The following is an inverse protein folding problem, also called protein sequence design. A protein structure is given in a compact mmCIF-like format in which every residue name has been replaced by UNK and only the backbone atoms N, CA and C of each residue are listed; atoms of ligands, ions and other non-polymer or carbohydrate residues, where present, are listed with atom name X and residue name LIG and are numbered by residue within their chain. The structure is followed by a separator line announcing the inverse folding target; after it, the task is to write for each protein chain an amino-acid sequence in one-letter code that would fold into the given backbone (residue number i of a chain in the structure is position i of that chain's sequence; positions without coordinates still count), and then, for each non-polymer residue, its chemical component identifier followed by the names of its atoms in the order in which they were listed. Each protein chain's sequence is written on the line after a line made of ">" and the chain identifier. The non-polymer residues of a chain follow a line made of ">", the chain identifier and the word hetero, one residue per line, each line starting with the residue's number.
data_IF_634088940503
#
_entry.id   IF_634088940503
#
_cell.length_a   1.000
_cell.length_b   1.000
_cell.length_c   1.000
_cell.angle_alpha   90.00
_cell.angle_beta   90.00
_cell.angle_gamma   90.00
#
_symmetry.space_group_name_H-M   'P 1'
#
loop_
_entity.id
_entity.type
_entity.pdbx_description
1 polymer ?
#
# COMPACT_ATOMS: atom_id res chain seq x y z
N UNK A 1 -7.41 -17.06 -6.04
CA UNK A 1 -6.28 -16.43 -4.50
C UNK A 1 -5.25 -15.44 -4.71
N UNK A 2 -4.77 -14.88 -3.93
CA UNK A 2 -4.03 -13.81 -4.06
C UNK A 2 -3.07 -14.16 -3.06
N UNK A 3 -1.90 -13.33 -2.66
CA UNK A 3 -0.72 -13.68 -2.09
C UNK A 3 -1.29 -13.18 -0.43
N UNK A 4 -0.91 -13.25 0.48
CA UNK A 4 -1.43 -13.07 2.43
C UNK A 4 -1.05 -11.62 2.32
N UNK A 5 0.40 -10.94 1.60
CA UNK A 5 0.91 -10.03 1.94
C UNK A 5 0.02 -8.38 1.21
N UNK A 6 -1.09 -8.90 0.46
CA UNK A 6 -1.70 -8.24 -0.23
C UNK A 6 -3.05 -7.47 0.55
N UNK A 7 -3.53 -8.85 1.19
CA UNK A 7 -4.24 -8.26 2.99
C UNK A 7 -3.75 -7.61 3.67
N UNK A 8 -2.12 -7.99 4.08
CA UNK A 8 -1.68 -7.38 5.26
C UNK A 8 -1.21 -5.78 4.65
N UNK A 9 -1.23 -5.25 3.44
CA UNK A 9 -0.52 -4.16 2.58
C UNK A 9 -1.86 -3.24 2.79
N UNK A 10 -3.50 -3.77 2.12
CA UNK A 10 -4.56 -3.49 2.74
C UNK A 10 -5.04 -2.56 3.99
N UNK A 11 -4.87 -3.14 5.16
CA UNK A 11 -4.93 -3.38 6.23
C UNK A 11 -4.21 -2.26 6.90
N UNK A 12 -2.51 -2.20 6.26
CA UNK A 12 -1.61 -0.95 7.08
C UNK A 12 -2.30 0.15 6.16
N UNK A 13 -2.93 0.02 4.67
CA UNK A 13 -3.58 1.64 4.34
C UNK A 13 -4.19 2.17 4.95
N UNK A 14 -5.48 0.95 4.66
CA UNK A 14 -6.81 1.75 4.73
C UNK A 14 -7.03 2.12 6.57
N UNK A 15 -6.31 1.41 7.61
CA UNK A 15 -6.03 2.24 8.75
C UNK A 15 -5.33 3.10 8.97
N UNK A 16 -4.12 3.93 7.90
CA UNK A 16 -3.19 4.99 7.42
C UNK A 16 -1.90 4.18 8.82
N UNK A 17 -1.60 3.37 8.76
CA UNK A 17 -0.84 3.00 9.65
C UNK A 17 0.67 4.05 8.76
N UNK A 18 1.56 4.57 9.65
CA UNK A 18 2.89 4.73 9.16
C UNK A 18 4.09 3.68 9.22
N UNK A 19 5.20 4.24 9.03
CA UNK A 19 6.15 3.02 8.65
C UNK A 19 6.31 2.15 10.24
N UNK A 20 6.32 2.65 11.00
CA UNK A 20 6.79 2.16 12.22
C UNK A 20 5.88 1.77 12.89
N UNK A 21 4.68 1.86 12.98
CA UNK A 21 3.14 1.10 13.05
C UNK A 21 3.08 -0.15 12.12
N UNK A 22 3.32 0.23 10.23
CA UNK A 22 3.03 -1.05 9.43
C UNK A 22 3.94 -2.50 10.26
N UNK A 23 5.82 -1.53 10.74
CA UNK A 23 6.34 -2.66 10.94
C UNK A 23 6.06 -3.23 12.32
N UNK A 24 5.23 -2.54 13.40
CA UNK A 24 4.87 -3.33 14.57
C UNK A 24 3.97 -4.08 14.34
N UNK A 25 3.18 -3.87 13.73
CA UNK A 25 1.77 -4.42 13.11
C UNK A 25 2.27 -5.57 12.54
N UNK A 26 2.94 -5.76 11.58
CA UNK A 26 3.72 -7.02 10.97
C UNK A 26 4.43 -7.57 11.61
N UNK A 27 5.49 -7.10 12.76
CA UNK A 27 6.27 -8.00 13.61
C UNK A 27 5.01 -9.01 14.67
N UNK A 28 3.85 -8.27 15.20
CA UNK A 28 3.02 -8.85 15.94
C UNK A 28 2.30 -9.57 14.66
N UNK A 29 1.94 -9.77 13.53
CA UNK A 29 1.43 -10.56 12.57
C UNK A 29 1.98 -11.89 12.46
N UNK A 30 3.41 -11.80 12.31
CA UNK A 30 4.52 -13.38 11.80
C UNK A 30 5.18 -13.36 13.09
N UNK A 31 4.58 -13.27 14.56
CA UNK A 31 5.02 -13.42 15.51
C UNK A 31 6.81 -13.60 15.41
N UNK A 32 7.18 -12.20 14.97
CA UNK A 32 8.95 -11.98 14.62
C UNK A 32 9.39 -12.38 13.98
N UNK A 33 8.92 -13.39 12.93
CA UNK A 33 9.51 -14.27 11.94
C UNK A 33 9.29 -13.58 10.73
N UNK A 34 9.04 -12.50 10.64
CA UNK A 34 8.40 -11.54 9.57
C UNK A 34 9.84 -11.50 8.20
N UNK A 35 9.84 -12.19 7.14
CA UNK A 35 10.65 -11.96 6.07
C UNK A 35 11.14 -10.58 5.61
N UNK A 36 12.36 -10.19 5.20
CA UNK A 36 12.63 -9.17 4.17
C UNK A 36 12.12 -9.47 2.94
N UNK A 37 11.69 -10.52 2.16
CA UNK A 37 10.29 -10.94 0.98
C UNK A 37 9.13 -10.41 1.67
N UNK A 38 8.88 -10.85 2.85
CA UNK A 38 7.14 -10.26 3.25
C UNK A 38 7.36 -8.79 3.23
N UNK A 39 8.25 -8.32 3.66
CA UNK A 39 7.84 -6.72 3.95
C UNK A 39 8.33 -6.24 2.66
N UNK A 40 9.14 -6.90 1.39
CA UNK A 40 9.31 -6.19 0.26
C UNK A 40 8.03 -6.43 -0.73
N UNK A 41 7.30 -7.76 -0.04
CA UNK A 41 5.94 -7.51 -1.02
C UNK A 41 4.95 -6.75 -0.38
N UNK A 42 4.93 -6.58 0.99
CA UNK A 42 4.20 -5.68 1.19
C UNK A 42 4.17 -4.37 0.50
N UNK A 43 5.18 -3.27 0.85
CA UNK A 43 5.16 -2.61 -0.37
C UNK A 43 5.10 -2.36 -1.61
N UNK A 44 5.63 -3.29 -1.90
CA UNK A 44 4.77 -3.56 -3.44
C UNK A 44 3.54 -3.40 -3.68
N UNK A 45 2.52 -4.42 -2.66
CA UNK A 45 1.21 -4.42 -2.87
C UNK A 45 0.73 -2.93 -2.21
N UNK A 46 1.22 -2.37 -1.01
CA UNK A 46 0.92 -0.72 -0.45
C UNK A 46 0.88 0.16 -2.22
N UNK A 47 1.65 0.07 -2.96
CA UNK A 47 2.11 1.03 -4.43
C UNK A 47 1.02 0.23 -5.38
N UNK A 48 1.30 -0.89 -5.66
CA UNK A 48 -0.33 -1.59 -6.35
C UNK A 48 -1.30 -1.19 -5.85
N UNK A 49 -1.92 -1.11 -4.46
CA UNK A 49 -3.37 -0.76 -4.40
C UNK A 49 -3.74 0.37 -4.66
N UNK A 50 -2.61 1.47 -3.93
CA UNK A 50 -3.05 2.94 -4.25
C UNK A 50 -3.06 2.91 -5.50
N UNK A 51 -2.24 2.49 -6.41
CA UNK A 51 -2.43 2.55 -8.17
C UNK A 51 -3.77 2.59 -8.69
N UNK A 52 -3.76 0.71 -7.98
CA UNK A 52 -5.29 0.41 -7.94
C UNK A 52 -6.74 1.22 -8.03
N UNK A 53 -6.77 1.73 -6.89
CA UNK A 53 -7.85 2.68 -6.57
C UNK A 53 -8.06 4.06 -6.85
N UNK A 54 -6.71 4.40 -7.37
CA UNK A 54 -6.39 5.36 -8.22
C UNK A 54 -7.39 5.39 -9.49
N UNK A 55 -7.03 4.45 -9.55
CA UNK A 55 -7.65 3.60 -11.38
C UNK A 55 -9.20 3.62 -11.00
N UNK A 56 -9.98 3.22 -9.93
CA UNK A 56 -10.67 2.55 -9.51
C UNK A 56 -11.78 4.11 -9.19
N UNK A 57 -11.13 5.09 -8.79
CA UNK A 57 -11.89 6.80 -8.58
C UNK A 57 -12.12 7.20 -9.86
N UNK A 58 -10.84 7.25 -10.47
CA UNK A 58 -10.89 7.97 -12.14
C UNK A 58 -12.66 6.62 -12.74
N UNK A 59 -12.51 6.02 -12.71
CA UNK A 59 -13.27 5.25 -13.36
C UNK A 59 -14.88 5.18 -13.27
N UNK A 60 -14.90 5.47 -11.47
CA UNK A 60 -16.22 5.83 -10.62
C UNK A 60 -16.69 7.66 -11.47
N UNK A 61 -15.64 8.56 -11.42
CA UNK A 61 -16.10 9.80 -11.56
C UNK A 61 -16.44 9.84 -13.19
N UNK A 62 -15.64 8.98 -13.62
CA UNK A 62 -16.43 9.06 -15.67
C UNK A 62 -17.82 8.93 -15.75
N UNK A 63 -18.45 8.31 -14.61
CA UNK A 63 -19.67 7.26 -14.27
C UNK A 63 -20.58 8.31 -13.45
N UNK A 64 -20.50 9.97 -12.99
CA UNK A 64 -20.73 10.69 -12.21
C UNK A 64 -20.72 10.87 -10.74
N UNK A 65 -20.12 10.14 -10.47
CA UNK A 65 -19.46 9.74 -8.67
C UNK A 65 -18.72 10.86 -8.92
N UNK A 66 -19.16 11.42 -7.72
CA UNK A 66 -17.82 12.43 -6.93
C UNK A 66 -16.87 11.63 -5.61
N UNK A 67 -16.16 11.29 -5.78
CA UNK A 67 -14.64 10.96 -4.66
C UNK A 67 -13.52 12.29 -4.10
N UNK A 68 -13.84 13.69 -4.78
CA UNK A 68 -13.25 14.47 -4.16
C UNK A 68 -11.42 14.48 -4.41
N UNK A 69 -10.67 14.26 -3.77
CA UNK A 69 -9.44 14.02 -3.47
C UNK A 69 -8.79 12.61 -3.28
N UNK A 70 -10.08 11.73 -3.08
CA UNK A 70 -9.51 10.56 -2.65
C UNK A 70 -8.76 10.00 -3.50
N UNK A 71 -8.52 9.56 -4.94
CA UNK A 71 -8.04 8.94 -5.75
C UNK A 71 -6.81 9.88 -6.07
N UNK A 72 -6.92 10.94 -5.93
CA UNK A 72 -5.36 11.64 -5.76
C UNK A 72 -4.47 11.81 -4.85
N UNK A 73 -4.81 11.72 -3.62
CA UNK A 73 -4.24 11.61 -2.45
C UNK A 73 -3.41 10.04 -2.60
N UNK A 74 -4.15 8.86 -2.78
CA UNK A 74 -3.83 7.89 -3.34
C UNK A 74 -2.74 7.70 -3.75
N UNK A 75 -3.07 8.66 -5.36
CA UNK A 75 -1.96 8.46 -6.18
C UNK A 75 -0.49 9.05 -5.50
N UNK A 76 -1.03 10.15 -4.52
CA UNK A 76 0.58 10.72 -4.42
C UNK A 76 0.92 9.69 -3.64
N UNK A 77 0.42 9.10 -2.62
CA UNK A 77 1.56 7.96 -1.36
C UNK A 77 1.85 6.40 -2.53
N UNK A 78 1.40 6.60 -3.88
CA UNK A 78 1.73 5.76 -4.42
C UNK A 78 2.86 5.97 -5.01
N UNK A 79 3.45 7.41 -5.34
CA UNK A 79 5.07 7.87 -5.63
C UNK A 79 5.28 7.96 -4.34
N UNK A 80 5.11 8.22 -3.34
CA UNK A 80 5.82 8.37 -2.55
C UNK A 80 6.33 7.10 -1.80
N UNK A 81 5.56 5.97 -2.25
CA UNK A 81 5.89 4.85 -1.57
C UNK A 81 7.05 4.28 -2.52
N UNK A 82 7.22 4.06 -3.83
CA UNK A 82 7.69 4.40 -4.94
C UNK A 82 9.51 4.83 -4.84
N UNK A 83 9.55 6.02 -4.47
CA UNK A 83 10.28 7.04 -3.83
C UNK A 83 11.27 5.87 -2.68
N UNK A 84 10.54 5.07 -1.76
CA UNK A 84 11.14 4.30 -0.48
C UNK A 84 11.38 3.37 -0.99
N UNK A 85 10.79 2.14 -1.82
CA UNK A 85 11.23 1.40 -2.51
C UNK A 85 12.64 1.68 -3.08
N UNK A 86 12.53 2.22 -3.86
CA UNK A 86 13.96 2.76 -4.72
C UNK A 86 14.90 3.24 -3.96
N UNK A 87 14.79 3.70 -2.97
CA UNK A 87 15.47 3.57 -2.16
C UNK A 87 16.16 2.67 -1.29
N UNK A 88 15.50 1.86 -0.61
CA UNK A 88 15.79 0.72 0.20
C UNK A 88 16.14 -0.26 -1.02
N UNK A 89 15.91 -0.78 -1.96
CA UNK A 89 16.02 -2.04 -2.71
C UNK A 89 16.90 -1.52 -4.14
N UNK A 90 17.17 -0.56 -4.33
CA UNK A 90 17.85 -0.60 -5.62
C UNK A 90 19.57 -0.17 -5.28
N UNK A 91 20.06 0.23 -4.09
CA UNK A 91 21.32 0.00 -3.93
C UNK A 91 21.85 -1.28 -3.22
#
# INVERSE_FOLDING_TARGET
>A
MNELEWDLAAFSLENQFDQEQTKEFLEIYFEGKITEENRKKILIYQICQDFLWTLWTVLKEEHGENFGDYGKIRYQRALHLLEVMEYEYRN
#
